data_IF_711906762730
#
_entry.id   IF_711906762730
#
_cell.length_a   1.000
_cell.length_b   1.000
_cell.length_c   1.000
_cell.angle_alpha   90.00
_cell.angle_beta   90.00
_cell.angle_gamma   90.00
#
_symmetry.space_group_name_H-M   'P 1'
#
loop_
_entity.id
_entity.type
_entity.pdbx_description
1 polymer ?
#
# COMPACT_ATOMS: atom_id res chain seq x y z
N UNK A 1 -0.55 25.91 2.87
CA UNK A 1 -0.12 24.82 2.77
C UNK A 1 1.29 24.84 3.43
N UNK A 2 1.86 24.34 4.51
CA UNK A 2 3.28 24.48 4.65
C UNK A 2 3.82 24.22 3.89
N UNK A 3 5.03 25.25 4.01
CA UNK A 3 6.46 24.45 3.47
C UNK A 3 7.47 24.24 3.82
N UNK A 4 8.27 23.12 3.49
CA UNK A 4 9.39 22.50 3.80
C UNK A 4 10.19 22.99 3.30
N UNK A 5 11.72 22.82 3.76
CA UNK A 5 13.10 23.00 3.25
C UNK A 5 13.22 21.41 2.33
N UNK A 6 13.98 21.38 0.92
CA UNK A 6 14.35 20.14 0.77
C UNK A 6 14.87 19.23 1.34
N UNK A 7 16.23 19.71 2.48
CA UNK A 7 16.90 18.38 3.34
C UNK A 7 15.70 18.23 4.46
N UNK A 8 14.22 18.75 4.92
CA UNK A 8 13.27 18.41 5.51
C UNK A 8 11.95 17.14 5.01
N UNK A 9 12.87 16.69 3.60
CA UNK A 9 11.57 15.95 2.76
C UNK A 9 11.88 14.12 3.19
N UNK A 10 11.03 13.65 3.96
CA UNK A 10 11.19 12.28 4.30
C UNK A 10 10.43 11.43 3.43
N UNK A 11 10.30 10.06 3.15
CA UNK A 11 9.88 8.95 2.66
C UNK A 11 8.35 9.21 3.34
N UNK A 12 7.07 9.02 2.13
CA UNK A 12 6.38 9.03 2.80
C UNK A 12 5.11 10.67 3.06
N UNK A 13 6.09 11.83 2.67
CA UNK A 13 5.61 12.95 2.50
C UNK A 13 4.88 12.55 1.08
N UNK A 14 3.60 14.08 0.99
CA UNK A 14 3.02 14.22 0.00
C UNK A 14 3.33 15.61 -0.39
N UNK A 15 3.78 16.14 -1.37
CA UNK A 15 4.65 16.94 -1.58
C UNK A 15 3.36 17.51 -3.58
N UNK A 16 3.49 19.20 -3.35
CA UNK A 16 2.87 19.76 -4.42
C UNK A 16 4.06 20.03 -5.31
N UNK A 17 4.27 19.84 -6.23
CA UNK A 17 5.56 19.76 -7.61
C UNK A 17 5.21 19.81 -9.03
N UNK A 18 5.54 20.38 -9.76
CA UNK A 18 5.16 20.38 -11.20
C UNK A 18 3.25 20.22 -11.21
N UNK A 19 2.93 21.27 -10.85
CA UNK A 19 1.07 20.79 -10.92
C UNK A 19 0.64 19.80 -10.51
N UNK A 20 0.78 18.60 -9.65
CA UNK A 20 0.86 17.37 -9.16
C UNK A 20 1.00 17.15 -7.85
N UNK A 21 0.37 15.96 -7.46
CA UNK A 21 0.55 15.61 -5.90
C UNK A 21 1.70 14.30 -6.25
N UNK A 22 2.43 14.07 -5.22
CA UNK A 22 3.67 13.18 -5.61
C UNK A 22 4.20 12.74 -3.94
N UNK A 23 3.97 11.37 -3.81
CA UNK A 23 4.05 10.90 -2.74
C UNK A 23 5.90 11.03 -2.42
N UNK A 24 6.86 11.08 -1.60
CA UNK A 24 7.98 10.92 -1.90
C UNK A 24 8.48 9.06 -1.38
N UNK A 25 8.85 8.27 -1.98
CA UNK A 25 8.97 7.15 -1.82
C UNK A 25 10.13 6.78 -1.52
N UNK A 26 11.35 7.75 -1.88
CA UNK A 26 12.99 7.60 -1.71
C UNK A 26 13.46 8.79 -1.31
N UNK A 27 14.37 8.94 -0.71
CA UNK A 27 14.86 10.59 -0.48
C UNK A 27 16.10 10.39 0.09
N UNK A 28 17.49 10.09 -0.51
CA UNK A 28 18.91 10.14 -0.28
C UNK A 28 19.44 11.59 -0.26
N UNK A 29 19.90 11.98 0.71
CA UNK A 29 20.76 13.45 1.19
C UNK A 29 22.30 13.38 0.91
N UNK A 30 22.70 14.19 -0.17
CA UNK A 30 23.71 14.33 -0.68
C UNK A 30 24.24 15.55 0.01
N UNK A 31 25.83 15.55 0.64
CA UNK A 31 26.49 16.06 0.65
C UNK A 31 28.16 15.74 -0.12
N UNK A 32 28.00 16.94 -1.31
CA UNK A 32 29.30 16.88 -1.97
C UNK A 32 30.27 17.61 -1.34
N UNK A 33 31.47 17.15 -1.45
CA UNK A 33 32.55 18.12 -1.58
C UNK A 33 32.82 18.83 -1.73
N UNK A 34 32.62 19.38 -3.10
CA UNK A 34 32.40 21.18 -3.24
C UNK A 34 30.64 20.94 -3.35
N UNK A 35 30.02 22.56 -3.28
CA UNK A 35 28.95 22.50 -3.72
C UNK A 35 27.86 22.78 -2.31
N UNK A 36 26.51 23.07 -2.78
CA UNK A 36 25.39 22.57 -1.51
C UNK A 36 25.13 21.41 -1.71
N UNK A 37 24.93 21.44 -0.33
CA UNK A 37 23.92 19.99 -0.14
C UNK A 37 22.67 20.01 -1.25
N UNK A 38 22.35 18.69 -1.61
CA UNK A 38 21.09 18.62 -2.03
C UNK A 38 20.15 17.07 -1.31
N UNK A 39 18.81 16.69 -1.71
CA UNK A 39 18.13 15.49 -1.57
C UNK A 39 17.99 15.25 -3.02
N UNK A 40 17.64 13.77 -3.09
CA UNK A 40 17.76 13.39 -4.31
C UNK A 40 16.27 12.43 -3.96
N UNK A 41 15.21 13.30 -4.46
CA UNK A 41 13.80 12.37 -4.02
C UNK A 41 13.38 11.68 -5.69
N UNK A 42 12.90 10.48 -4.97
CA UNK A 42 12.18 9.50 -6.05
C UNK A 42 10.66 9.67 -5.88
N UNK A 43 9.49 10.26 -6.76
CA UNK A 43 8.23 10.32 -7.03
C UNK A 43 7.34 9.76 -7.24
N UNK A 44 6.16 9.74 -6.56
CA UNK A 44 5.15 8.92 -7.78
C UNK A 44 3.77 9.84 -7.59
N UNK A 45 3.64 9.88 -8.44
CA UNK A 45 2.34 10.76 -8.97
C UNK A 45 1.09 10.14 -7.64
N UNK A 46 0.52 10.62 -7.40
CA UNK A 46 -0.83 10.24 -6.95
C UNK A 46 -2.24 9.43 -7.71
N UNK A 47 -1.86 10.40 -9.07
CA UNK A 47 -3.19 10.22 -9.44
C UNK A 47 -2.79 9.89 -10.99
N UNK A 48 -1.87 9.61 -11.62
CA UNK A 48 -1.44 8.99 -12.39
C UNK A 48 -0.55 7.12 -12.25
N UNK A 49 0.43 7.68 -11.39
CA UNK A 49 1.08 6.56 -10.52
C UNK A 49 2.63 6.47 -11.58
N UNK A 50 2.72 7.93 -12.37
CA UNK A 50 4.22 7.99 -12.65
C UNK A 50 4.81 8.55 -11.71
N UNK A 51 6.53 8.22 -12.19
CA UNK A 51 7.18 8.22 -11.34
C UNK A 51 8.47 9.52 -12.02
N UNK A 52 8.47 10.39 -10.82
CA UNK A 52 9.95 11.49 -11.07
C UNK A 52 10.70 11.03 -10.02
N UNK A 53 11.77 11.32 -10.74
CA UNK A 53 13.12 11.84 -9.97
C UNK A 53 13.74 13.35 -9.97
N UNK A 54 13.30 13.67 -8.42
CA UNK A 54 13.66 15.19 -8.35
C UNK A 54 15.16 15.68 -7.71
N UNK A 55 15.38 16.78 -7.82
CA UNK A 55 16.90 16.96 -6.92
C UNK A 55 16.43 18.07 -6.39
N UNK A 56 16.44 18.29 -5.13
CA UNK A 56 16.09 19.72 -4.28
C UNK A 56 16.92 20.34 -3.48
N UNK A 57 17.54 21.46 -3.31
CA UNK A 57 18.92 22.29 -2.62
C UNK A 57 18.14 22.21 -1.13
N UNK A 58 18.93 21.38 -0.24
CA UNK A 58 18.33 21.79 1.22
C UNK A 58 17.65 23.12 1.60
N UNK A 59 18.07 24.25 0.45
CA UNK A 59 17.65 25.97 0.98
C UNK A 59 15.93 25.64 0.11
N UNK A 60 15.69 24.39 -1.06
CA UNK A 60 14.53 24.87 -1.84
C UNK A 60 13.60 24.98 -0.76
N UNK A 61 12.15 25.92 -0.85
CA UNK A 61 10.77 25.49 -0.68
C UNK A 61 9.86 24.70 -1.02
N UNK A 62 9.31 23.52 -0.78
CA UNK A 62 8.67 22.92 -1.32
C UNK A 62 7.18 22.96 -0.54
N UNK A 63 6.05 22.69 -0.85
CA UNK A 63 4.49 22.82 -0.85
C UNK A 63 4.27 21.14 0.36
N UNK A 64 4.53 21.56 1.04
CA UNK A 64 4.23 19.95 1.90
C UNK A 64 2.38 19.60 1.96
N UNK A 65 1.80 18.51 1.60
CA UNK A 65 0.22 18.21 1.37
C UNK A 65 -0.08 17.63 2.58
N UNK A 66 -0.80 17.97 3.41
CA UNK A 66 -1.82 16.78 4.33
C UNK A 66 -2.72 15.91 4.12
N UNK A 67 -2.50 15.07 3.65
CA UNK A 67 -3.75 14.45 3.15
C UNK A 67 -5.01 13.80 4.38
N UNK A 68 -5.91 13.84 4.11
CA UNK A 68 -7.22 13.55 5.43
C UNK A 68 -7.07 12.35 5.37
N UNK A 69 -7.43 11.64 6.46
CA UNK A 69 -7.32 9.67 6.91
C UNK A 69 -8.30 9.94 6.57
N UNK A 70 -9.73 8.72 6.51
CA UNK A 70 -10.50 8.46 6.96
C UNK A 70 -10.83 6.80 7.29
N UNK A 71 -11.72 6.75 7.82
CA UNK A 71 -12.22 4.62 8.16
C UNK A 71 -12.83 4.80 7.35
N UNK A 72 -13.34 4.09 6.01
CA UNK A 72 -13.83 3.29 4.92
C UNK A 72 -14.80 1.75 5.25
N UNK A 73 -15.51 1.40 5.20
CA UNK A 73 -16.28 0.38 5.21
C UNK A 73 -16.67 -0.46 4.07
N UNK A 74 -15.95 -1.39 3.32
CA UNK A 74 -16.08 -1.82 2.07
C UNK A 74 -17.54 -2.67 2.38
N UNK A 75 -18.44 -2.13 1.33
CA UNK A 75 -19.83 -2.53 1.31
C UNK A 75 -19.77 -3.84 0.69
N UNK A 76 -19.78 -3.45 -0.79
CA UNK A 76 -20.00 -4.25 -2.26
C UNK A 76 -19.30 -3.68 -3.20
N UNK A 77 -19.03 -4.26 -4.39
CA UNK A 77 -18.48 -3.76 -6.01
C UNK A 77 -19.98 -3.90 -6.82
N UNK A 78 -19.86 -3.16 -7.41
CA UNK A 78 -20.98 -2.30 -8.91
C UNK A 78 -20.05 -2.11 -9.67
N UNK A 79 -20.23 -3.18 -11.06
CA UNK A 79 -19.87 -2.36 -12.43
C UNK A 79 -18.14 -1.50 -12.35
N UNK A 80 -16.94 -2.45 -11.58
CA UNK A 80 -15.91 -2.33 -11.02
C UNK A 80 -15.53 -1.03 -10.17
N UNK A 81 -16.76 -0.92 -9.59
CA UNK A 81 -16.76 0.43 -8.38
C UNK A 81 -16.88 -0.31 -7.24
N UNK A 82 -15.96 0.15 -6.78
CA UNK A 82 -15.79 -0.54 -4.97
C UNK A 82 -17.01 0.47 -3.93
N UNK A 83 -17.82 0.55 -3.46
CA UNK A 83 -18.79 0.66 -2.38
C UNK A 83 -18.30 0.64 -1.14
N UNK A 84 -17.94 1.94 -0.41
CA UNK A 84 -17.54 2.20 0.59
C UNK A 84 -18.30 3.24 1.88
N UNK A 85 -18.47 2.91 3.09
CA UNK A 85 -19.03 3.82 3.88
C UNK A 85 -18.22 4.47 4.84
N UNK A 86 -18.19 5.56 5.12
CA UNK A 86 -17.61 6.30 6.16
C UNK A 86 -18.27 6.10 7.50
N UNK A 87 -17.12 5.68 8.60
CA UNK A 87 -17.32 5.12 9.58
C UNK A 87 -18.10 5.62 10.76
N UNK A 88 -17.87 7.42 10.79
CA UNK A 88 -18.42 8.24 11.28
C UNK A 88 -19.82 8.63 10.75
N UNK A 89 -19.40 9.08 9.74
CA UNK A 89 -21.03 9.82 9.21
C UNK A 89 -21.88 9.15 8.16
N UNK A 90 -21.53 7.72 8.23
CA UNK A 90 -22.24 6.82 7.67
C UNK A 90 -22.87 7.26 5.91
N UNK A 91 -21.65 8.35 5.48
CA UNK A 91 -22.15 8.78 3.96
C UNK A 91 -21.30 7.71 2.95
N UNK A 92 -21.61 7.11 1.90
CA UNK A 92 -21.46 6.13 0.67
C UNK A 92 -20.53 6.71 -0.07
N UNK A 93 -19.43 6.26 -0.38
CA UNK A 93 -18.63 6.80 -1.84
C UNK A 93 -18.39 5.76 -2.71
N UNK A 94 -18.28 5.49 -3.75
CA UNK A 94 -17.77 5.05 -5.08
C UNK A 94 -16.17 5.13 -5.18
N UNK A 95 -15.27 3.66 -4.60
CA UNK A 95 -14.17 4.19 -5.57
C UNK A 95 -13.56 3.06 -6.33
N UNK A 96 -12.93 3.78 -7.58
CA UNK A 96 -12.23 2.54 -8.34
C UNK A 96 -11.27 1.51 -8.31
N UNK A 97 -11.58 0.15 -8.29
CA UNK A 97 -10.63 -0.98 -7.30
C UNK A 97 -9.60 -0.80 -7.75
N UNK A 98 -8.90 -0.13 -9.16
CA UNK A 98 -7.80 0.29 -9.18
C UNK A 98 -6.88 1.27 -8.36
N UNK A 99 -7.22 1.94 -7.48
CA UNK A 99 -7.26 2.77 -6.35
C UNK A 99 -6.04 1.59 -5.13
N UNK A 100 -7.24 -0.14 -5.33
CA UNK A 100 -6.48 -0.94 -4.80
C UNK A 100 -5.10 -1.82 -4.94
N UNK A 101 -5.05 -1.31 -6.58
CA UNK A 101 -4.21 -2.18 -7.41
C UNK A 101 -4.55 -4.07 -7.22
N UNK A 102 -2.91 -4.23 -7.11
CA UNK A 102 -2.93 -5.93 -6.95
C UNK A 102 -3.16 -6.43 -5.77
N UNK A 103 -3.86 -5.15 -4.78
CA UNK A 103 -4.01 -5.78 -3.41
C UNK A 103 -5.89 -5.50 -3.24
N UNK A 104 -6.44 -5.62 -4.12
CA UNK A 104 -8.08 -5.95 -4.31
C UNK A 104 -8.38 -7.22 -3.88
N UNK A 105 -7.25 -8.50 -4.29
CA UNK A 105 -8.21 -9.90 -4.08
C UNK A 105 -8.06 -9.54 -2.16
N UNK A 106 -7.34 -8.73 -1.27
CA UNK A 106 -7.30 -8.83 -0.40
C UNK A 106 -8.35 -8.17 0.41
N UNK A 107 -9.35 -7.36 -0.07
CA UNK A 107 -10.33 -6.73 0.26
C UNK A 107 -11.62 -7.66 0.71
N UNK A 108 -12.17 -7.65 1.74
CA UNK A 108 -13.02 -8.71 2.59
C UNK A 108 -14.26 -8.13 2.86
N UNK A 109 -15.23 -8.24 2.33
CA UNK A 109 -16.72 -7.88 2.95
C UNK A 109 -17.01 -7.38 3.97
N UNK A 110 -17.24 -5.86 4.49
CA UNK A 110 -17.15 -5.31 5.77
C UNK A 110 -16.14 -5.14 6.59
N UNK A 111 -15.04 -4.87 5.64
CA UNK A 111 -13.56 -4.77 5.94
C UNK A 111 -13.43 -3.30 5.82
N UNK A 112 -12.89 -2.89 7.28
CA UNK A 112 -12.77 -1.69 7.58
C UNK A 112 -11.29 -1.14 6.85
N UNK A 113 -10.69 -0.19 5.47
CA UNK A 113 -9.66 0.11 5.03
C UNK A 113 -9.18 1.72 5.50
N UNK A 114 -8.46 2.39 5.48
CA UNK A 114 -7.55 3.99 5.27
C UNK A 114 -7.87 4.26 3.92
N UNK A 115 -8.38 5.40 4.12
CA UNK A 115 -8.76 6.16 2.60
C UNK A 115 -7.87 7.40 2.71
N UNK A 116 -7.36 7.89 2.03
CA UNK A 116 -6.69 9.23 2.31
C UNK A 116 -7.37 10.65 0.93
N UNK A 117 -7.61 11.19 1.70
CA UNK A 117 -8.12 11.83 0.52
C UNK A 117 -7.67 13.89 0.84
N UNK A 118 -7.47 14.53 -0.60
CA UNK A 118 -7.53 15.50 -0.90
C UNK A 118 -8.32 16.32 -1.65
N UNK A 119 -8.65 17.59 -0.42
CA UNK A 119 -9.60 18.39 -1.12
C UNK A 119 -11.32 17.06 -1.58
N UNK A 120 -11.53 16.09 -1.20
CA UNK A 120 -12.58 15.64 -1.13
C UNK A 120 -12.37 14.33 -2.16
N UNK A 121 -10.98 14.34 -3.12
CA UNK A 121 -10.79 13.47 -3.94
C UNK A 121 -9.85 12.20 -3.20
N UNK A 122 -10.45 10.84 -3.39
CA UNK A 122 -9.90 10.19 -2.83
C UNK A 122 -8.21 9.64 -3.64
N UNK A 123 -7.26 9.89 -3.03
CA UNK A 123 -6.13 9.51 -3.71
C UNK A 123 -5.13 8.08 -3.33
N UNK A 124 -5.54 7.42 -2.26
CA UNK A 124 -5.22 6.23 -1.57
C UNK A 124 -5.59 6.16 -0.73
N UNK A 125 -5.89 3.88 -0.87
CA UNK A 125 -6.71 3.50 -0.19
C UNK A 125 -5.55 2.65 0.78
N UNK A 126 -5.46 2.06 1.56
CA UNK A 126 -4.85 1.18 2.75
C UNK A 126 -5.47 0.12 3.29
N UNK A 127 -5.30 -1.59 2.60
CA UNK A 127 -5.66 -2.16 3.71
C UNK A 127 -5.12 -2.17 5.06
N UNK A 128 -6.09 -3.26 5.98
CA UNK A 128 -5.20 -3.34 7.09
C UNK A 128 -3.51 -3.99 6.93
N UNK A 129 -3.14 -3.89 7.40
CA UNK A 129 -1.53 -4.61 7.06
C UNK A 129 -1.69 -6.21 7.07
N UNK A 130 -2.40 -6.71 7.77
CA UNK A 130 -2.52 -8.27 8.36
C UNK A 130 -4.34 -8.87 8.02
N UNK A 131 -4.20 -10.09 7.39
CA UNK A 131 -5.53 -10.29 6.84
C UNK A 131 -4.84 -11.37 6.80
N UNK A 132 -6.78 -11.94 7.63
CA UNK A 132 -6.97 -13.93 7.48
C UNK A 132 -7.44 -14.34 5.95
N UNK A 133 -7.01 -15.28 5.28
CA UNK A 133 -7.05 -16.08 4.08
C UNK A 133 -6.65 -17.70 4.48
N UNK A 134 -7.93 -18.26 3.80
CA UNK A 134 -7.55 -19.76 3.68
C UNK A 134 -6.80 -20.37 2.47
N UNK A 135 -6.40 -21.04 2.66
CA UNK A 135 -5.33 -21.56 1.69
C UNK A 135 -6.41 -22.46 0.83
N UNK A 136 -6.69 -22.35 -0.23
CA UNK A 136 -7.54 -23.15 -1.69
C UNK A 136 -6.70 -24.25 -1.91
N UNK A 137 -5.45 -24.20 -2.21
CA UNK A 137 -4.84 -25.45 -2.99
C UNK A 137 -3.35 -24.86 -2.56
N UNK A 138 -3.02 -26.32 -2.31
CA UNK A 138 -1.25 -26.10 -2.07
C UNK A 138 -0.89 -27.67 -2.14
N UNK A 139 0.44 -28.02 -2.42
CA UNK A 139 1.24 -29.35 -2.30
C UNK A 139 0.88 -30.23 -0.95
N UNK A 140 0.69 -31.11 -1.16
CA UNK A 140 0.71 -31.92 0.35
C UNK A 140 1.19 -31.91 1.55
N UNK A 141 1.06 -31.78 2.52
CA UNK A 141 2.35 -32.07 3.83
C UNK A 141 2.21 -33.60 4.04
N UNK A 142 3.94 -33.44 3.79
CA UNK A 142 4.73 -35.15 3.60
C UNK A 142 5.13 -35.17 5.28
N UNK A 143 4.53 -36.55 5.67
CA UNK A 143 5.31 -36.63 7.49
C UNK A 143 6.23 -37.60 7.34
N UNK A 144 7.72 -36.52 7.83
CA UNK A 144 9.19 -37.35 7.89
C UNK A 144 9.88 -36.69 7.50
N UNK A 145 9.56 -35.36 6.40
CA UNK A 145 10.14 -34.83 5.74
C UNK A 145 10.89 -33.72 7.38
N UNK A 146 12.21 -33.86 7.26
CA UNK A 146 12.98 -32.88 7.80
C UNK A 146 13.43 -31.94 6.78
N UNK A 147 13.06 -31.04 7.34
CA UNK A 147 12.73 -29.37 7.01
C UNK A 147 13.59 -29.32 5.52
N UNK A 148 12.66 -29.98 4.64
CA UNK A 148 12.73 -29.08 3.34
C UNK A 148 12.41 -27.43 3.62
N UNK A 149 13.88 -26.77 4.10
CA UNK A 149 13.73 -24.99 3.93
C UNK A 149 12.83 -24.10 2.96
N UNK A 150 12.65 -24.87 2.01
CA UNK A 150 11.61 -24.25 0.94
C UNK A 150 10.79 -23.95 0.95
N UNK A 151 9.66 -23.06 1.09
CA UNK A 151 8.69 -22.40 0.61
C UNK A 151 7.83 -23.03 -0.51
N UNK A 152 6.56 -23.87 -0.09
CA UNK A 152 5.95 -23.80 -1.58
C UNK A 152 5.10 -22.97 -2.34
N UNK A 153 4.47 -23.32 -3.04
CA UNK A 153 3.19 -22.77 -4.01
C UNK A 153 1.90 -22.52 -2.84
N UNK A 154 1.32 -21.85 -2.96
CA UNK A 154 -0.32 -21.91 -2.20
C UNK A 154 -1.15 -21.52 -3.23
N UNK A 155 -2.42 -21.39 -3.61
CA UNK A 155 -3.18 -20.72 -4.35
C UNK A 155 -4.51 -19.96 -2.72
N UNK A 156 -4.20 -18.96 -2.84
CA UNK A 156 -5.23 -18.51 -1.42
C UNK A 156 -6.66 -18.55 -2.20
N UNK A 157 -8.09 -18.51 -1.27
CA UNK A 157 -9.21 -18.17 -1.82
C UNK A 157 -9.76 -17.81 -2.26
N UNK A 158 -8.85 -15.93 -2.50
CA UNK A 158 -8.99 -15.12 -2.96
C UNK A 158 -8.22 -15.34 -4.52
N UNK A 159 -8.06 -16.12 -4.86
CA UNK A 159 -6.84 -16.89 -6.22
C UNK A 159 -5.39 -15.72 -6.27
N UNK A 160 -4.87 -15.22 -4.89
CA UNK A 160 -4.01 -14.64 -5.11
C UNK A 160 -2.87 -15.84 -4.75
N UNK A 161 -1.69 -16.15 -5.73
CA UNK A 161 -0.91 -17.19 -5.42
C UNK A 161 0.55 -16.16 -4.23
N UNK A 162 0.67 -17.08 -2.98
CA UNK A 162 1.86 -16.92 -2.56
C UNK A 162 3.03 -18.51 -2.13
N UNK A 163 3.91 -18.24 -1.33
CA UNK A 163 4.97 -18.68 -1.29
C UNK A 163 4.74 -19.13 0.36
N UNK A 164 4.20 -20.34 1.09
CA UNK A 164 3.99 -20.91 2.40
C UNK A 164 4.85 -22.08 2.69
N UNK A 165 5.20 -22.22 4.13
CA UNK A 165 6.32 -22.85 4.49
C UNK A 165 5.51 -24.29 4.23
N UNK A 166 6.49 -25.34 4.24
CA UNK A 166 6.21 -26.72 3.93
C UNK A 166 5.39 -27.44 4.40
N UNK A 167 4.82 -26.77 6.10
CA UNK A 167 3.93 -27.15 6.82
C UNK A 167 2.22 -26.70 6.74
N UNK A 168 2.40 -26.13 6.24
CA UNK A 168 1.12 -25.24 5.73
C UNK A 168 0.28 -26.29 4.85
N UNK A 169 -0.68 -26.69 4.74
CA UNK A 169 -2.11 -27.42 4.45
C UNK A 169 -2.96 -26.71 3.49
N UNK A 170 -3.57 -27.66 2.67
CA UNK A 170 -4.85 -27.05 2.19
C UNK A 170 -6.14 -26.83 3.45
N UNK A 171 -7.25 -25.90 2.91
CA UNK A 171 -7.96 -25.26 3.77
C UNK A 171 -7.61 -24.86 5.44
N UNK A 172 -6.40 -24.70 5.49
CA UNK A 172 -5.92 -23.90 6.99
C UNK A 172 -5.87 -22.08 6.65
N UNK A 173 -5.72 -21.61 7.66
CA UNK A 173 -5.99 -20.40 7.50
C UNK A 173 -5.19 -19.93 7.78
N UNK A 174 -4.20 -18.85 7.14
CA UNK A 174 -3.10 -18.30 7.56
C UNK A 174 -3.42 -16.33 7.33
N UNK A 175 -2.29 -15.90 8.19
CA UNK A 175 -2.01 -14.60 7.80
C UNK A 175 -1.09 -14.20 6.91
N UNK A 176 -1.48 -13.32 6.05
CA UNK A 176 -1.13 -12.72 4.77
C UNK A 176 -0.88 -11.19 5.12
N UNK A 177 0.42 -10.69 5.22
CA UNK A 177 1.09 -9.12 4.82
C UNK A 177 0.38 -8.59 3.69
N UNK A 178 -0.78 -7.52 3.78
CA UNK A 178 -0.98 -7.08 2.64
C UNK A 178 -0.60 -6.01 1.66
N UNK A 179 0.48 -5.64 2.22
CA UNK A 179 1.88 -4.58 1.84
C UNK A 179 2.64 -5.64 1.23
N UNK A 180 3.61 -6.59 1.18
CA UNK A 180 4.46 -7.31 0.71
C UNK A 180 3.50 -8.63 -0.15
N UNK A 181 2.17 -8.36 -0.04
CA UNK A 181 1.61 -9.76 -0.57
C UNK A 181 2.30 -11.38 0.15
N UNK A 182 2.74 -11.36 1.28
CA UNK A 182 3.56 -12.65 1.68
C UNK A 182 2.68 -13.04 2.58
N UNK A 183 2.99 -14.75 2.75
CA UNK A 183 2.44 -15.16 4.34
C UNK A 183 3.79 -14.60 5.69
N UNK A 184 2.66 -14.42 6.48
CA UNK A 184 3.46 -13.90 7.92
C UNK A 184 3.10 -14.97 8.41
N UNK A 185 2.32 -15.51 9.13
CA UNK A 185 2.06 -16.78 10.23
C UNK A 185 0.99 -17.33 9.78
N UNK A 186 0.90 -18.32 10.95
CA UNK A 186 -0.33 -19.48 11.04
C UNK A 186 -1.68 -18.46 11.63
N UNK A 187 -2.65 -18.51 11.27
CA UNK A 187 -3.71 -18.09 11.66
C UNK A 187 -4.34 -18.55 13.28
#
# INVERSE_FOLDING_TARGET
MPKINGNEIRPGNVLEHANGLWAAVKVDHVKPGKGGAFAQVEMRNLRNGSKLNERFRSADKVEKVRLEQKDQQFLYENAGMLVFMDTETYDQIELPAELLGDRRPFLQDGMTIVVEFHDEEALNATLPQKVTCIVAETEPVVKGQTAAKSFKPAILDNGVKVMVPPFIGQDEAIVVDTQTMEYSERA
#
